data_IF_411457550645
#
_entry.id   IF_411457550645
#
_cell.length_a   1.000
_cell.length_b   1.000
_cell.length_c   1.000
_cell.angle_alpha   90.00
_cell.angle_beta   90.00
_cell.angle_gamma   90.00
#
_symmetry.space_group_name_H-M   'P 1'
#
loop_
_entity.id
_entity.type
_entity.pdbx_description
1 polymer ?
#
# COMPACT_ATOMS: atom_id res chain seq x y z
N UNK A 1 34.81 -18.18 -8.47
CA UNK A 1 34.39 -17.08 -9.78
C UNK A 1 33.36 -18.92 -10.28
N UNK A 2 31.92 -18.26 -10.62
CA UNK A 2 31.00 -19.38 -10.97
C UNK A 2 31.61 -19.05 -13.01
N UNK A 3 31.72 -20.23 -13.48
CA UNK A 3 32.20 -20.38 -14.60
C UNK A 3 30.44 -20.28 -15.50
N UNK A 4 30.42 -19.28 -16.43
CA UNK A 4 29.69 -18.64 -17.06
C UNK A 4 28.69 -20.52 -17.95
N UNK A 5 27.57 -20.91 -17.60
CA UNK A 5 27.18 -22.17 -18.44
C UNK A 5 27.12 -22.37 -19.81
N UNK A 6 26.82 -20.57 -20.26
CA UNK A 6 26.69 -20.89 -21.89
C UNK A 6 28.15 -20.51 -22.41
N UNK A 7 29.22 -20.60 -21.68
CA UNK A 7 30.55 -21.00 -22.55
C UNK A 7 31.28 -22.69 -21.89
N UNK A 8 29.97 -23.62 -21.33
CA UNK A 8 30.31 -24.96 -21.48
C UNK A 8 30.67 -25.64 -23.01
N UNK A 9 31.80 -25.66 -23.49
CA UNK A 9 31.76 -26.35 -25.08
C UNK A 9 32.32 -27.74 -24.47
N UNK A 10 31.15 -28.78 -24.81
CA UNK A 10 31.41 -30.29 -24.85
C UNK A 10 31.64 -30.46 -26.03
N UNK A 11 33.17 -30.64 -26.64
CA UNK A 11 33.83 -31.45 -27.95
C UNK A 11 33.84 -32.49 -27.53
N UNK A 12 33.10 -33.46 -28.46
CA UNK A 12 33.16 -35.00 -28.15
C UNK A 12 34.72 -35.20 -29.23
N UNK A 13 35.26 -36.21 -28.67
CA UNK A 13 36.30 -36.71 -30.35
C UNK A 13 35.70 -36.92 -31.23
N UNK A 14 36.37 -36.64 -32.31
CA UNK A 14 36.04 -37.23 -33.81
C UNK A 14 36.89 -38.89 -34.02
N UNK A 15 36.28 -39.79 -33.81
CA UNK A 15 36.83 -41.27 -33.80
C UNK A 15 36.51 -42.29 -34.92
N UNK A 16 36.86 -41.82 -36.19
CA UNK A 16 36.48 -42.58 -37.20
C UNK A 16 36.82 -44.10 -37.95
N UNK A 17 36.26 -45.17 -36.77
CA UNK A 17 36.51 -46.34 -36.98
C UNK A 17 35.09 -46.89 -36.72
N UNK A 18 35.11 -48.39 -37.69
CA UNK A 18 33.59 -48.64 -37.56
C UNK A 18 33.70 -50.18 -36.73
N UNK A 19 33.48 -49.44 -35.18
CA UNK A 19 33.50 -50.42 -34.23
C UNK A 19 32.71 -49.76 -33.10
N UNK A 20 32.39 -50.25 -31.94
CA UNK A 20 32.07 -49.93 -30.88
C UNK A 20 32.55 -48.24 -29.89
N UNK A 21 33.59 -48.52 -30.60
CA UNK A 21 34.13 -47.04 -30.26
C UNK A 21 33.92 -45.59 -31.12
N UNK A 22 33.06 -46.04 -32.51
CA UNK A 22 32.46 -45.20 -33.21
C UNK A 22 30.89 -44.80 -33.00
N UNK A 23 30.17 -46.10 -32.10
CA UNK A 23 28.99 -45.75 -31.40
C UNK A 23 29.06 -45.00 -30.09
N UNK A 24 29.83 -45.34 -29.16
CA UNK A 24 30.55 -44.65 -28.18
C UNK A 24 30.54 -42.92 -28.17
N UNK A 25 31.28 -42.89 -29.48
CA UNK A 25 31.41 -41.66 -29.96
C UNK A 25 30.34 -40.30 -30.53
N UNK A 26 29.06 -40.77 -30.93
CA UNK A 26 28.33 -40.98 -31.68
C UNK A 26 26.92 -40.18 -30.55
N UNK A 27 27.14 -42.00 -29.28
CA UNK A 27 26.09 -41.65 -28.14
C UNK A 27 26.78 -40.39 -27.44
N UNK A 28 27.80 -40.11 -27.27
CA UNK A 28 28.66 -39.03 -26.21
C UNK A 28 28.30 -37.73 -27.30
N UNK A 29 28.76 -37.15 -28.42
CA UNK A 29 28.13 -35.74 -29.33
C UNK A 29 26.54 -36.17 -28.82
N UNK A 30 25.85 -36.47 -28.95
CA UNK A 30 24.33 -36.41 -28.89
C UNK A 30 24.07 -36.10 -27.20
N UNK A 31 24.52 -36.88 -26.61
CA UNK A 31 24.51 -36.58 -25.01
C UNK A 31 24.89 -35.13 -24.33
N UNK A 32 25.84 -35.24 -25.41
CA UNK A 32 26.85 -33.66 -25.23
C UNK A 32 25.65 -32.11 -25.57
N UNK A 33 25.16 -32.90 -26.85
CA UNK A 33 23.87 -31.88 -27.46
C UNK A 33 22.66 -31.85 -26.68
N UNK A 34 22.06 -32.52 -26.26
CA UNK A 34 21.17 -32.70 -25.06
C UNK A 34 21.34 -32.01 -23.99
N UNK A 35 22.17 -32.51 -23.49
CA UNK A 35 23.03 -31.81 -22.08
C UNK A 35 23.21 -30.18 -22.38
N UNK A 36 23.45 -29.89 -23.64
CA UNK A 36 23.37 -28.30 -24.14
C UNK A 36 21.83 -27.41 -23.91
N UNK A 37 20.84 -28.64 -25.14
CA UNK A 37 19.59 -28.13 -25.14
C UNK A 37 18.96 -27.80 -23.13
N UNK A 38 19.58 -28.70 -22.86
CA UNK A 38 18.61 -28.49 -21.42
C UNK A 38 19.48 -27.84 -20.61
N UNK A 39 20.67 -27.39 -21.07
CA UNK A 39 21.28 -26.21 -20.19
C UNK A 39 20.40 -25.09 -20.45
N UNK A 40 20.30 -24.75 -21.66
CA UNK A 40 19.57 -23.43 -22.31
C UNK A 40 18.40 -23.32 -22.14
N UNK A 41 17.43 -24.34 -22.04
CA UNK A 41 16.18 -24.58 -21.35
C UNK A 41 16.08 -23.95 -20.18
N UNK A 42 16.70 -24.57 -19.37
CA UNK A 42 16.87 -24.31 -17.61
C UNK A 42 17.16 -22.77 -17.23
N UNK A 43 18.18 -22.02 -18.37
CA UNK A 43 18.56 -21.01 -18.13
C UNK A 43 17.56 -20.15 -18.53
N UNK A 44 16.46 -20.33 -19.62
CA UNK A 44 15.38 -19.43 -20.23
C UNK A 44 14.61 -19.43 -19.00
N UNK A 45 14.29 -20.25 -18.58
CA UNK A 45 12.90 -20.85 -17.67
C UNK A 45 13.11 -19.97 -16.46
N UNK A 46 14.59 -20.05 -15.75
CA UNK A 46 15.11 -19.15 -15.06
C UNK A 46 14.99 -17.39 -15.16
N UNK A 47 15.44 -17.37 -16.57
CA UNK A 47 15.36 -15.96 -16.59
C UNK A 47 13.63 -15.25 -16.61
N UNK A 48 12.78 -15.97 -17.06
CA UNK A 48 11.47 -16.06 -17.55
C UNK A 48 10.68 -16.09 -15.72
N UNK A 49 11.23 -16.98 -15.17
CA UNK A 49 10.78 -16.93 -13.54
C UNK A 49 11.29 -15.63 -12.94
N UNK A 50 12.52 -15.23 -12.84
CA UNK A 50 12.89 -14.13 -12.34
C UNK A 50 12.07 -12.46 -12.94
N UNK A 51 11.90 -12.35 -14.09
CA UNK A 51 11.13 -11.46 -14.15
C UNK A 51 9.78 -11.37 -14.02
N UNK A 52 8.97 -12.80 -14.17
CA UNK A 52 7.81 -12.64 -13.56
C UNK A 52 7.69 -12.22 -12.14
N UNK A 53 8.62 -13.00 -11.09
CA UNK A 53 8.85 -12.70 -9.82
C UNK A 53 8.80 -10.87 -9.26
N UNK A 54 9.72 -10.29 -10.43
CA UNK A 54 10.34 -8.64 -10.25
C UNK A 54 8.51 -8.04 -10.35
N UNK A 55 8.11 -8.16 -11.67
CA UNK A 55 7.00 -7.67 -11.77
C UNK A 55 5.55 -7.74 -10.78
N UNK A 56 5.44 -9.40 -10.92
CA UNK A 56 5.18 -9.80 -9.38
C UNK A 56 4.86 -8.36 -7.88
N UNK A 57 6.29 -8.76 -7.42
CA UNK A 57 6.65 -7.58 -6.71
C UNK A 57 6.20 -6.07 -6.93
N UNK A 58 6.26 -5.70 -8.08
CA UNK A 58 6.07 -4.33 -8.49
C UNK A 58 4.71 -3.97 -8.80
N UNK A 59 4.22 -5.12 -8.95
CA UNK A 59 2.60 -5.02 -8.75
C UNK A 59 2.05 -5.54 -7.29
N UNK A 60 2.50 -5.74 -6.54
CA UNK A 60 2.31 -5.91 -4.90
C UNK A 60 2.66 -4.64 -4.58
N UNK A 61 3.28 -3.82 -4.45
CA UNK A 61 3.94 -2.27 -4.44
C UNK A 61 3.12 -1.04 -4.86
N UNK A 62 2.67 -1.21 -6.11
CA UNK A 62 1.84 -0.79 -6.16
C UNK A 62 -0.24 -0.27 -5.96
N UNK A 63 -0.30 -2.24 -5.16
CA UNK A 63 -1.27 -2.44 -5.09
C UNK A 63 -1.42 -1.63 -2.71
N UNK A 64 -0.22 -1.42 -2.72
CA UNK A 64 0.12 -1.14 -1.10
C UNK A 64 -0.84 0.56 -0.99
N UNK A 65 -0.62 1.55 -2.62
CA UNK A 65 -0.72 2.50 -2.70
C UNK A 65 -1.37 2.80 -3.11
N UNK A 66 -2.44 4.15 -2.73
CA UNK A 66 -3.75 4.47 -3.54
C UNK A 66 -3.02 5.74 -4.50
N UNK A 67 -3.32 5.32 -5.93
CA UNK A 67 -3.07 5.79 -6.94
C UNK A 67 -3.18 7.30 -7.26
N UNK A 68 -3.74 7.63 -6.36
CA UNK A 68 -4.24 9.29 -6.80
C UNK A 68 -3.35 10.19 -5.19
N UNK A 69 -3.97 9.42 -3.88
CA UNK A 69 -3.11 10.23 -2.87
C UNK A 69 -1.58 9.50 -2.51
N UNK A 70 -1.34 8.46 -3.20
CA UNK A 70 -0.04 8.07 -2.82
C UNK A 70 0.06 7.31 -1.47
N UNK A 71 -0.36 7.61 -0.17
CA UNK A 71 -1.02 6.81 0.98
C UNK A 71 -1.08 5.57 1.23
N UNK A 72 -1.18 4.68 1.88
CA UNK A 72 -1.47 3.70 1.89
C UNK A 72 -3.17 3.05 1.23
N UNK A 73 -3.01 2.77 0.48
CA UNK A 73 -4.63 1.64 -0.11
C UNK A 73 -5.50 1.08 0.50
N UNK A 74 -6.02 0.64 0.51
CA UNK A 74 -7.15 -0.62 1.46
C UNK A 74 -6.30 -1.72 1.61
N UNK A 75 -5.71 -2.84 0.85
CA UNK A 75 -5.17 -3.62 0.72
C UNK A 75 -3.98 -3.39 1.92
N UNK A 76 -2.76 -2.03 2.09
CA UNK A 76 -1.87 -1.97 2.88
C UNK A 76 -2.73 -1.52 4.28
N UNK A 77 -4.16 -1.26 4.37
CA UNK A 77 -4.65 -0.94 5.73
C UNK A 77 -4.84 -2.27 5.94
N UNK A 78 -5.72 -2.91 5.48
CA UNK A 78 -6.04 -4.44 5.67
C UNK A 78 -4.82 -5.12 6.47
N UNK A 79 -3.80 -4.82 5.80
CA UNK A 79 -2.84 -5.76 6.56
C UNK A 79 -2.04 -5.25 7.27
N UNK A 80 -1.89 -4.02 7.98
CA UNK A 80 -1.66 -3.42 8.36
C UNK A 80 -2.59 -3.66 10.11
N UNK A 81 -3.82 -3.79 9.92
CA UNK A 81 -4.68 -4.72 10.84
C UNK A 81 -4.67 -5.85 11.00
N UNK A 82 -3.95 -6.63 10.36
CA UNK A 82 -3.79 -8.11 10.57
C UNK A 82 -2.41 -8.21 11.83
N UNK A 83 -1.48 -7.19 11.32
CA UNK A 83 -0.17 -6.96 11.48
C UNK A 83 -0.26 -6.79 13.12
N UNK A 84 -1.24 -5.75 13.20
CA UNK A 84 -1.79 -4.93 14.74
C UNK A 84 -2.34 -6.17 15.39
N UNK A 85 -3.03 -6.57 15.10
CA UNK A 85 -3.98 -7.96 15.64
C UNK A 85 -2.75 -9.13 16.41
N UNK A 86 -1.93 -9.24 15.10
CA UNK A 86 -0.82 -10.47 15.92
C UNK A 86 -0.08 -9.46 16.92
N UNK A 87 0.68 -8.27 16.47
CA UNK A 87 1.53 -7.76 17.95
C UNK A 87 0.64 -7.43 19.40
N UNK A 88 -0.45 -7.17 19.13
CA UNK A 88 -1.62 -7.01 20.06
C UNK A 88 -1.72 -8.44 21.24
N UNK A 89 -1.75 -9.50 20.57
CA UNK A 89 -2.00 -10.63 20.77
C UNK A 89 -0.35 -11.50 21.48
N UNK A 90 0.31 -11.31 20.64
CA UNK A 90 1.73 -11.34 21.33
C UNK A 90 2.65 -10.32 22.40
N UNK A 91 1.26 -9.26 22.47
CA UNK A 91 1.94 -7.97 23.78
C UNK A 91 3.22 -7.28 23.22
N UNK A 92 3.28 -7.05 22.02
CA UNK A 92 4.40 -6.19 21.31
C UNK A 92 3.59 -5.12 21.76
N UNK A 93 2.43 -4.54 21.23
CA UNK A 93 1.65 -3.01 21.18
C UNK A 93 0.86 -3.31 22.24
N UNK A 94 0.74 -2.45 23.20
CA UNK A 94 0.12 -2.22 24.26
C UNK A 94 -1.10 -0.66 24.13
N UNK A 95 -0.26 -0.01 22.91
CA UNK A 95 -1.50 1.35 23.22
C UNK A 95 -1.57 1.98 21.18
N UNK A 96 -2.33 2.30 20.88
CA UNK A 96 -2.79 2.49 19.90
C UNK A 96 -3.89 3.01 19.70
N UNK A 97 -4.26 3.67 18.72
CA UNK A 97 -5.54 4.51 18.31
C UNK A 97 -6.07 4.55 16.73
N UNK A 98 -7.18 4.94 16.49
CA UNK A 98 -7.53 4.95 14.95
C UNK A 98 -8.08 6.82 14.99
N UNK A 99 -8.03 6.94 13.82
CA UNK A 99 -8.35 8.55 13.39
C UNK A 99 -9.14 8.27 12.12
N UNK A 100 -10.30 8.49 12.13
CA UNK A 100 -11.38 8.16 11.11
C UNK A 100 -11.72 9.56 10.68
N UNK A 101 -11.23 9.54 9.32
CA UNK A 101 -11.31 10.78 8.72
C UNK A 101 -12.10 10.95 7.27
N UNK A 102 -13.88 11.84 6.79
CA UNK A 102 -14.35 11.26 5.79
C UNK A 102 -14.17 13.14 5.27
N UNK A 103 -14.02 12.89 4.45
CA UNK A 103 -14.57 14.43 3.74
C UNK A 103 -15.56 14.59 2.77
N UNK A 104 -16.05 15.91 3.72
CA UNK A 104 -17.24 16.58 3.45
C UNK A 104 -17.25 17.20 2.11
N UNK A 105 -18.34 17.20 1.33
CA UNK A 105 -19.08 17.75 0.45
C UNK A 105 -18.48 17.46 -1.15
N UNK A 106 -17.41 16.42 -1.26
CA UNK A 106 -16.53 15.91 -2.23
C UNK A 106 -17.65 15.60 -3.53
N UNK A 107 -18.82 14.80 -3.03
CA UNK A 107 -20.11 14.99 -4.47
C UNK A 107 -20.37 16.39 -4.79
N UNK A 108 -20.52 17.49 -4.15
CA UNK A 108 -21.02 18.96 -4.46
C UNK A 108 -19.73 19.27 -5.26
N UNK A 109 -18.68 18.95 -4.91
CA UNK A 109 -16.98 19.35 -5.91
C UNK A 109 -17.24 18.83 -6.95
N UNK A 110 -17.36 17.87 -7.03
CA UNK A 110 -17.88 16.68 -8.64
C UNK A 110 -18.61 17.11 -9.66
N UNK A 111 -19.84 17.31 -9.21
CA UNK A 111 -21.51 17.71 -9.62
C UNK A 111 -21.31 19.28 -10.39
N UNK A 112 -20.51 19.62 -9.41
CA UNK A 112 -19.91 21.36 -9.96
C UNK A 112 -19.32 21.34 -10.53
N UNK A 113 -18.00 20.93 -10.28
CA UNK A 113 -16.92 21.64 -10.90
C UNK A 113 -15.97 20.21 -11.93
N UNK A 114 -16.51 19.32 -11.74
CA UNK A 114 -16.04 18.02 -12.49
C UNK A 114 -14.60 17.41 -11.82
N UNK A 115 -14.69 15.54 -11.73
CA UNK A 115 -13.86 14.79 -10.92
C UNK A 115 -12.46 14.56 -10.81
N UNK A 116 -12.07 15.95 -11.91
CA UNK A 116 -10.23 16.51 -11.88
C UNK A 116 -10.71 17.56 -10.91
N UNK A 117 -11.29 18.18 -10.33
CA UNK A 117 -11.47 19.13 -9.25
C UNK A 117 -12.05 18.47 -8.02
N UNK A 118 -12.70 17.41 -7.70
CA UNK A 118 -12.90 16.30 -7.00
C UNK A 118 -11.90 15.11 -6.15
N UNK A 119 -10.27 15.32 -7.30
CA UNK A 119 -9.37 15.08 -7.27
C UNK A 119 -8.45 15.79 -6.60
N UNK A 120 -8.38 17.05 -7.11
CA UNK A 120 -7.64 17.98 -6.18
C UNK A 120 -8.06 18.27 -4.85
N UNK A 121 -9.24 18.21 -4.39
CA UNK A 121 -9.93 17.94 -3.19
C UNK A 121 -9.46 17.14 -2.37
N UNK A 122 -9.32 15.62 -2.89
CA UNK A 122 -8.83 14.70 -2.03
C UNK A 122 -7.42 15.08 -1.94
N UNK A 123 -6.66 14.99 -2.75
CA UNK A 123 -5.17 15.10 -2.83
C UNK A 123 -4.78 16.15 -1.72
N UNK A 124 -5.55 17.00 -1.88
CA UNK A 124 -5.14 18.53 -0.83
C UNK A 124 -5.33 18.25 0.39
N UNK A 125 -6.40 17.73 0.77
CA UNK A 125 -6.97 17.28 1.85
C UNK A 125 -6.17 16.22 2.21
N UNK A 126 -5.69 15.20 2.15
CA UNK A 126 -4.31 13.57 2.22
C UNK A 126 -3.36 14.73 2.95
N UNK A 127 -2.84 15.78 1.96
CA UNK A 127 -1.69 16.24 2.12
C UNK A 127 -1.63 17.22 3.68
N UNK A 128 -2.68 17.56 3.99
CA UNK A 128 -2.65 18.04 5.14
C UNK A 128 -3.31 17.48 6.20
N UNK A 129 -3.74 15.82 6.61
CA UNK A 129 -3.93 14.60 7.33
C UNK A 129 -2.16 14.40 7.22
N UNK A 130 -1.41 13.89 6.34
CA UNK A 130 -0.35 13.29 5.90
C UNK A 130 0.75 14.83 6.97
N UNK A 131 0.43 16.24 6.84
CA UNK A 131 1.16 17.33 7.34
C UNK A 131 1.42 16.98 8.97
N UNK A 132 0.03 16.51 9.17
CA UNK A 132 -0.28 16.27 10.78
C UNK A 132 0.15 15.42 11.44
N UNK A 133 -0.42 14.54 11.11
CA UNK A 133 0.21 12.20 11.47
C UNK A 133 1.46 12.17 11.05
N UNK A 134 2.40 12.90 11.48
CA UNK A 134 4.08 12.56 10.64
C UNK A 134 4.43 11.60 11.03
N UNK A 135 4.02 10.46 12.00
CA UNK A 135 4.74 9.39 12.65
C UNK A 135 3.48 8.51 12.75
N UNK A 136 2.67 8.57 11.71
CA UNK A 136 1.70 7.59 11.79
C UNK A 136 1.14 7.21 10.57
N UNK A 137 1.31 5.73 10.00
CA UNK A 137 0.96 5.30 8.73
C UNK A 137 -1.01 6.05 8.18
N UNK A 138 -0.81 6.57 7.42
CA UNK A 138 -2.00 6.71 6.83
C UNK A 138 -2.56 6.25 5.51
N UNK A 139 -3.65 5.78 5.31
CA UNK A 139 -4.56 5.13 4.14
C UNK A 139 -5.83 5.56 4.18
N UNK A 140 -6.02 5.38 2.59
CA UNK A 140 -7.10 5.76 1.88
C UNK A 140 -8.31 4.94 1.84
N UNK A 141 -9.36 4.51 2.35
CA UNK A 141 -10.01 3.19 2.83
C UNK A 141 -10.88 3.11 1.38
N UNK A 142 -11.62 4.40 0.91
CA UNK A 142 -12.79 4.49 0.43
C UNK A 142 -12.53 6.01 -0.54
N UNK A 143 -13.54 6.66 -1.39
CA UNK A 143 -13.93 7.51 -2.20
C UNK A 143 -13.37 8.57 -0.95
N UNK A 144 -13.84 9.00 -0.28
CA UNK A 144 -13.81 10.18 0.37
C UNK A 144 -13.28 9.86 1.99
N UNK A 145 -12.87 8.58 2.31
CA UNK A 145 -12.34 8.04 3.55
C UNK A 145 -11.26 7.28 3.87
N UNK A 146 -10.33 8.45 5.00
CA UNK A 146 -8.99 7.59 5.03
C UNK A 146 -9.24 7.49 6.76
N UNK A 147 -7.87 6.42 7.09
CA UNK A 147 -7.39 6.33 8.41
C UNK A 147 -6.30 6.36 8.56
N UNK A 148 -5.88 6.73 9.86
CA UNK A 148 -5.00 7.02 10.69
C UNK A 148 -4.71 5.93 11.41
N UNK A 149 -4.12 5.06 11.38
CA UNK A 149 -3.40 4.19 12.94
C UNK A 149 -2.19 4.85 13.46
N UNK A 150 -3.22 5.53 14.93
CA UNK A 150 -2.19 6.17 15.47
C UNK A 150 -0.91 5.43 16.33
N UNK A 151 -0.01 6.10 16.41
CA UNK A 151 1.51 5.24 16.54
C UNK A 151 2.54 6.27 17.46
N UNK A 152 2.69 5.87 18.74
CA UNK A 152 3.95 6.10 19.11
C UNK A 152 3.93 8.25 19.34
N UNK A 153 4.83 9.34 19.05
CA UNK A 153 4.39 10.21 19.30
C UNK A 153 3.33 10.94 18.69
N UNK A 154 2.77 10.29 17.57
CA UNK A 154 1.06 11.21 17.31
C UNK A 154 -0.10 10.11 17.88
N UNK A 155 0.46 8.97 18.89
CA UNK A 155 -0.23 8.44 19.72
C UNK A 155 -0.44 9.24 21.20
N UNK A 156 0.70 9.77 21.47
CA UNK A 156 0.84 10.35 22.78
C UNK A 156 0.57 11.82 22.62
N UNK A 157 0.15 12.42 21.67
CA UNK A 157 -0.44 13.63 21.49
C UNK A 157 -1.39 14.04 20.29
N UNK A 158 -2.12 12.43 20.58
CA UNK A 158 -3.67 12.27 19.52
C UNK A 158 -4.53 13.39 19.54
N UNK A 159 -4.86 13.67 21.07
CA UNK A 159 -6.41 14.59 21.16
C UNK A 159 -5.67 16.03 20.68
N UNK A 160 -4.66 16.50 20.72
CA UNK A 160 -3.97 17.75 20.63
C UNK A 160 -3.66 17.83 18.89
N UNK A 161 -3.53 16.61 18.38
CA UNK A 161 -3.22 16.52 16.82
C UNK A 161 -4.66 16.81 16.05
N UNK A 162 -5.56 15.88 16.53
CA UNK A 162 -7.31 15.97 16.05
C UNK A 162 -7.41 17.58 16.26
N UNK A 163 -7.22 18.21 17.74
CA UNK A 163 -7.94 19.49 17.22
C UNK A 163 -6.90 20.27 16.77
N UNK A 164 -5.53 19.91 16.30
CA UNK A 164 -5.22 20.91 15.41
C UNK A 164 -5.34 20.79 13.69
N UNK A 165 -5.58 19.43 13.43
CA UNK A 165 -6.57 18.82 12.29
C UNK A 165 -7.78 19.57 12.25
N UNK A 166 -8.82 19.84 13.35
CA UNK A 166 -10.22 20.68 12.96
C UNK A 166 -9.61 22.26 12.48
N UNK A 167 -9.14 22.51 13.10
CA UNK A 167 -8.73 23.76 13.30
C UNK A 167 -8.08 23.81 12.28
N UNK A 168 -7.21 23.26 11.13
CA UNK A 168 -7.07 23.66 9.78
C UNK A 168 -8.08 23.22 9.15
N UNK A 169 -8.46 22.32 8.69
CA UNK A 169 -9.71 22.11 8.44
C UNK A 169 -10.71 23.53 7.98
N UNK A 170 -10.57 23.43 9.73
CA UNK A 170 -11.98 25.39 9.93
C UNK A 170 -11.07 26.10 8.89
N UNK A 171 -9.88 26.28 9.16
CA UNK A 171 -9.31 27.33 8.42
C UNK A 171 -9.18 27.73 6.95
N UNK A 172 -9.05 26.58 6.28
CA UNK A 172 -9.45 25.97 5.19
C UNK A 172 -10.90 26.07 4.27
N UNK A 173 -11.52 25.99 4.75
CA UNK A 173 -13.27 25.36 4.48
C UNK A 173 -13.60 26.74 4.73
N UNK A 174 -13.39 28.22 5.52
CA UNK A 174 -13.69 29.10 5.51
C UNK A 174 -12.70 30.14 4.80
N UNK A 175 -11.33 29.75 4.01
CA UNK A 175 -10.70 30.89 3.15
C UNK A 175 -11.45 31.10 1.87
N UNK A 176 -12.45 32.21 1.76
CA UNK A 176 -12.96 32.26 0.50
C UNK A 176 -11.79 33.12 -0.59
N UNK A 177 -10.50 33.31 -0.04
CA UNK A 177 -10.17 33.52 -0.78
C UNK A 177 -9.19 32.20 -2.08
N UNK A 178 -9.34 30.84 -2.08
CA UNK A 178 -9.19 29.62 -2.54
C UNK A 178 -10.39 29.61 -3.35
N UNK A 179 -10.39 28.73 -4.05
CA UNK A 179 -10.94 28.14 -4.89
C UNK A 179 -11.89 26.78 -4.30
N UNK A 180 -12.89 26.33 -4.79
CA UNK A 180 -14.09 25.74 -4.03
C UNK A 180 -13.15 24.38 -3.80
N UNK A 181 -12.52 23.82 -4.89
CA UNK A 181 -11.85 23.01 -4.79
C UNK A 181 -10.75 22.38 -3.36
N UNK A 182 -10.27 23.98 -2.97
CA UNK A 182 -9.42 23.84 -2.46
C UNK A 182 -9.77 24.33 -0.87
N UNK A 183 -10.78 24.51 -0.47
CA UNK A 183 -11.58 24.80 0.72
C UNK A 183 -11.67 23.36 1.05
N UNK A 184 -11.07 22.53 2.31
CA UNK A 184 -11.11 21.27 2.64
C UNK A 184 -11.95 21.29 4.20
N UNK A 185 -12.89 20.39 4.05
CA UNK A 185 -13.81 20.12 5.24
C UNK A 185 -13.80 18.64 5.37
N UNK A 186 -13.80 17.94 6.99
CA UNK A 186 -13.99 17.06 6.84
C UNK A 186 -14.90 16.76 8.49
N UNK A 187 -14.66 16.04 8.48
CA UNK A 187 -15.26 15.11 9.89
C UNK A 187 -14.70 13.65 10.21
N UNK A 188 -13.62 14.28 11.42
CA UNK A 188 -12.88 13.64 12.11
C UNK A 188 -13.59 12.43 13.34
N UNK A 189 -13.46 11.34 13.78
CA UNK A 189 -13.37 10.79 15.12
C UNK A 189 -12.12 9.56 15.10
N UNK A 190 -11.89 9.93 16.37
CA UNK A 190 -10.86 9.49 17.49
C UNK A 190 -11.57 8.67 18.04
N UNK A 191 -10.99 6.90 18.07
CA UNK A 191 -10.77 5.61 19.43
C UNK A 191 -9.75 5.44 19.54
N UNK A 192 -9.51 5.28 21.05
CA UNK A 192 -8.41 4.50 21.40
C UNK A 192 -8.51 3.29 21.74
N UNK A 193 -7.23 2.24 21.64
CA UNK A 193 -7.39 0.93 22.66
C UNK A 193 -7.61 0.88 24.14
N UNK A 194 -8.67 0.11 24.46
CA UNK A 194 -8.45 -0.25 25.69
C UNK A 194 -8.46 -1.54 26.33
N UNK A 195 -8.20 -2.04 27.53
CA UNK A 195 -8.24 -3.00 27.56
C UNK A 195 -8.89 -3.79 27.45
N UNK A 196 -8.74 -5.31 26.44
CA UNK A 196 -9.97 -6.09 26.29
C UNK A 196 -10.37 -5.47 24.83
N UNK A 197 -10.01 -4.53 24.31
CA UNK A 197 -10.48 -4.41 22.93
C UNK A 197 -9.74 -5.41 21.79
N UNK A 198 -10.68 -5.58 20.47
CA UNK A 198 -10.30 -6.25 19.33
C UNK A 198 -10.00 -4.87 18.27
N UNK A 199 -8.75 -5.14 17.42
CA UNK A 199 -8.12 -3.97 16.77
C UNK A 199 -9.31 -3.36 15.83
N UNK A 200 -10.75 -4.19 15.78
CA UNK A 200 -11.77 -3.82 14.69
C UNK A 200 -12.76 -3.52 15.65
N UNK A 201 -12.68 -3.91 16.83
CA UNK A 201 -13.54 -2.74 18.01
C UNK A 201 -13.45 -1.35 17.93
N UNK A 202 -11.88 -1.19 17.88
CA UNK A 202 -11.58 -0.11 17.97
C UNK A 202 -11.71 1.22 16.56
N UNK A 203 -11.88 0.27 15.72
CA UNK A 203 -11.85 1.47 14.19
C UNK A 203 -13.14 1.03 14.32
N UNK A 204 -14.31 0.30 15.05
CA UNK A 204 -15.10 1.10 14.96
C UNK A 204 -15.79 2.01 15.64
N UNK A 205 -15.30 2.25 16.71
CA UNK A 205 -15.68 3.25 17.63
C UNK A 205 -15.09 4.56 17.25
N UNK A 206 -13.96 4.22 16.41
CA UNK A 206 -13.67 6.15 15.38
C UNK A 206 -14.58 6.40 14.27
N UNK A 207 -14.83 5.03 13.87
CA UNK A 207 -16.23 5.31 12.62
C UNK A 207 -17.12 6.07 13.04
N UNK A 208 -18.43 5.38 14.30
CA UNK A 208 -19.35 6.16 15.29
C UNK A 208 -19.02 7.84 15.45
N UNK A 209 -18.10 7.87 16.09
CA UNK A 209 -16.76 9.23 16.22
C UNK A 209 -17.03 9.78 15.22
N UNK A 210 -16.85 9.64 14.35
CA UNK A 210 -16.61 10.57 13.02
C UNK A 210 -18.32 10.73 12.49
N UNK A 211 -18.77 9.55 12.36
CA UNK A 211 -20.31 9.48 11.91
C UNK A 211 -21.30 10.76 13.15
N UNK A 212 -20.88 10.64 14.08
CA UNK A 212 -21.47 11.61 14.87
C UNK A 212 -21.21 13.02 14.74
N UNK A 213 -19.87 13.25 14.28
CA UNK A 213 -18.81 14.40 14.14
C UNK A 213 -19.85 15.47 12.71
N UNK A 214 -20.22 14.58 11.90
CA UNK A 214 -20.33 14.60 10.82
C UNK A 214 -21.94 15.19 10.54
N UNK A 215 -22.39 14.38 11.47
CA UNK A 215 -24.06 15.05 11.90
C UNK A 215 -24.05 16.21 12.28
N UNK A 216 -23.27 16.44 13.29
CA UNK A 216 -23.51 17.97 14.31
C UNK A 216 -22.81 18.97 13.28
N UNK A 217 -21.73 18.82 12.51
CA UNK A 217 -21.23 19.98 11.14
C UNK A 217 -22.73 19.91 10.46
N UNK A 218 -23.72 18.90 9.75
CA UNK A 218 -24.67 18.75 8.68
C UNK A 218 -26.00 19.87 9.66
N UNK A 219 -25.88 19.72 10.86
CA UNK A 219 -27.34 20.41 11.63
C UNK A 219 -26.40 22.07 11.65
N UNK A 220 -25.21 22.41 12.07
CA UNK A 220 -24.42 23.37 12.13
C UNK A 220 -24.71 24.57 11.20
N UNK A 221 -25.11 23.73 9.37
CA UNK A 221 -25.27 24.48 8.48
C UNK A 221 -26.08 24.42 8.36
N UNK A 222 -27.65 23.86 8.44
CA UNK A 222 -28.80 24.19 8.65
C UNK A 222 -29.26 25.27 8.99
#
# INVERSE_FOLDING_TARGET
KKKDPKHLVFDAPEINTRNEVEFLSIAITQMSKDMRNYVEDILEAEETAKSAQEEAANMTILAYKDALTHVGSKIAYDDSVRTLEKDLKENLVKEFGFAMIDLNNLKVINDSYGHANGNLYIAGACHIVCTIFRHSPVFRIGGDEFIVILKNDDYEHRHELIEVANQKFFETENDYSREPWDRYSVAIGLAEYKSGDTVDSVSKRADEDMYLNKQKMKKART
#
